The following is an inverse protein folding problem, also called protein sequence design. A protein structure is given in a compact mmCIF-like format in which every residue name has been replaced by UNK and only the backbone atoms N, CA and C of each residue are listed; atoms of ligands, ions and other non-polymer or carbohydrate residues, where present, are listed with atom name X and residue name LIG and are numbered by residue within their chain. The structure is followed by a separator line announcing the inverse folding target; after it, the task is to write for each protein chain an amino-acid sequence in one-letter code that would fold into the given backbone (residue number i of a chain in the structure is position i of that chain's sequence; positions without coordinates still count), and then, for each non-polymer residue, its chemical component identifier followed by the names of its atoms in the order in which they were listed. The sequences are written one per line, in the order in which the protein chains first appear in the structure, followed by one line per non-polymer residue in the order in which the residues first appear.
data_IF_532331132119
#
_entry.id   IF_532331132119
#
_cell.length_a   1.000
_cell.length_b   1.000
_cell.length_c   1.000
_cell.angle_alpha   90.00
_cell.angle_beta   90.00
_cell.angle_gamma   90.00
#
_symmetry.space_group_name_H-M   'P 1'
#
loop_
_entity.id
_entity.type
_entity.pdbx_description
1 polymer ?
#
# COMPACT_ATOMS: atom_id res chain seq x y z
N UNK A 1 10.13 8.07 0.49
CA UNK A 1 9.16 7.38 -1.06
C UNK A 1 8.10 6.92 -0.37
N UNK A 2 7.94 6.43 0.96
CA UNK A 2 7.11 6.23 1.19
C UNK A 2 5.91 7.22 1.46
N UNK A 3 6.69 8.33 2.09
CA UNK A 3 5.66 9.58 2.25
C UNK A 3 4.36 9.82 1.31
N UNK A 4 4.89 9.53 0.21
CA UNK A 4 4.19 9.66 -1.37
C UNK A 4 2.75 8.98 -1.02
N UNK A 5 2.70 7.49 -0.54
CA UNK A 5 1.95 6.62 -0.81
C UNK A 5 0.93 7.30 0.40
N UNK A 6 1.36 8.07 1.53
CA UNK A 6 0.72 8.42 2.20
C UNK A 6 -0.65 9.44 1.95
N UNK A 7 -0.52 9.83 0.88
CA UNK A 7 -0.77 11.51 0.44
C UNK A 7 -2.08 10.96 -0.42
N UNK A 8 -2.50 9.72 -0.76
CA UNK A 8 -3.15 9.82 -1.85
C UNK A 8 -4.33 8.85 -1.29
N UNK A 9 -4.22 8.20 0.05
CA UNK A 9 -4.99 7.15 0.13
C UNK A 9 -5.56 7.77 1.74
N UNK A 10 -6.56 8.09 2.14
CA UNK A 10 -6.83 8.15 3.40
C UNK A 10 -6.77 6.59 4.41
N UNK A 11 -6.41 6.87 5.70
CA UNK A 11 -6.58 5.81 6.65
C UNK A 11 -7.88 4.73 6.50
N UNK A 12 -8.53 5.43 6.24
CA UNK A 12 -10.26 4.83 6.80
C UNK A 12 -10.20 4.10 5.32
N UNK A 13 -9.50 4.39 4.28
CA UNK A 13 -9.68 3.74 3.06
C UNK A 13 -9.35 2.53 2.49
N UNK A 14 -8.13 1.87 2.75
CA UNK A 14 -7.57 0.95 3.01
C UNK A 14 -6.24 0.45 4.06
N UNK A 15 -6.27 -0.76 4.14
CA UNK A 15 -5.35 -1.24 4.97
C UNK A 15 -4.18 -1.47 4.57
N UNK A 16 -3.24 -0.66 5.03
CA UNK A 16 -1.71 -1.26 4.17
C UNK A 16 -0.78 -2.10 4.93
N UNK A 17 -0.19 -3.07 4.16
CA UNK A 17 0.37 -3.91 3.93
C UNK A 17 2.00 -3.60 3.22
N UNK A 18 3.10 -3.47 3.57
CA UNK A 18 4.40 -3.60 3.24
C UNK A 18 5.47 -4.83 3.43
N UNK A 19 5.06 -5.56 2.54
CA UNK A 19 6.33 -6.62 2.53
C UNK A 19 7.69 -6.40 2.03
N UNK A 20 8.79 -6.77 2.91
CA UNK A 20 10.20 -6.34 2.57
C UNK A 20 10.67 -8.06 1.70
N UNK A 21 12.01 -7.72 1.16
CA UNK A 21 12.69 -9.03 0.86
C UNK A 21 13.41 -9.85 1.80
N UNK A 22 13.23 -11.07 1.96
CA UNK A 22 13.89 -11.69 3.03
C UNK A 22 15.62 -11.74 2.72
N UNK A 23 16.07 -11.31 3.86
CA UNK A 23 17.48 -11.44 3.64
C UNK A 23 18.29 -13.16 3.54
N UNK A 24 18.77 -13.43 2.56
CA UNK A 24 19.02 -14.92 2.31
C UNK A 24 20.18 -14.81 2.64
N UNK A 25 20.34 -15.06 4.15
CA UNK A 25 21.33 -15.79 4.60
C UNK A 25 20.91 -17.00 4.69
N UNK A 26 21.65 -17.90 4.31
CA UNK A 26 21.20 -19.80 3.68
C UNK A 26 21.35 -20.51 5.00
N UNK A 27 20.37 -20.31 5.89
CA UNK A 27 20.73 -21.44 7.07
C UNK A 27 18.97 -21.88 7.53
N UNK A 28 18.96 -23.16 7.58
CA UNK A 28 17.37 -23.54 8.27
C UNK A 28 17.09 -23.36 9.71
N UNK A 29 16.04 -23.95 10.71
CA UNK A 29 15.37 -23.09 11.11
C UNK A 29 15.31 -22.84 12.19
N UNK A 30 14.98 -21.82 12.95
CA UNK A 30 14.86 -21.65 14.67
C UNK A 30 14.51 -20.61 14.98
N UNK A 31 13.74 -19.83 15.34
CA UNK A 31 13.59 -18.45 15.74
C UNK A 31 11.65 -18.02 16.10
N UNK A 32 11.36 -18.77 17.03
CA UNK A 32 10.03 -17.43 17.74
C UNK A 32 10.51 -16.33 17.65
N UNK A 33 10.33 -15.51 16.90
CA UNK A 33 10.26 -13.84 17.06
C UNK A 33 8.18 -13.65 17.21
N UNK A 34 8.00 -13.18 18.88
CA UNK A 34 7.05 -13.19 19.08
C UNK A 34 7.40 -11.09 18.87
N UNK A 35 6.60 -10.77 17.26
CA UNK A 35 6.21 -9.48 17.61
C UNK A 35 4.99 -9.46 18.62
N UNK A 36 6.19 -8.49 19.27
CA UNK A 36 5.41 -7.63 20.53
C UNK A 36 4.78 -6.39 19.98
N UNK A 37 3.70 -6.48 19.46
CA UNK A 37 2.71 -5.84 19.44
C UNK A 37 2.86 -4.46 20.81
N UNK A 38 2.53 -3.30 20.24
CA UNK A 38 3.16 -2.24 20.98
C UNK A 38 2.38 -1.07 20.61
N UNK A 39 0.91 -0.87 21.48
CA UNK A 39 -0.17 -0.46 21.49
C UNK A 39 0.37 1.11 22.01
N UNK A 40 0.26 2.15 21.24
CA UNK A 40 0.63 3.55 21.65
C UNK A 40 -0.46 4.46 20.63
N UNK A 41 -1.85 4.61 21.02
CA UNK A 41 -2.52 5.64 20.29
C UNK A 41 -1.52 7.17 20.11
N UNK A 42 -0.79 6.94 19.10
CA UNK A 42 -0.19 8.37 18.19
C UNK A 42 -0.92 8.44 17.16
N UNK A 43 -1.36 9.17 16.37
CA UNK A 43 -1.70 9.49 14.63
C UNK A 43 -0.94 8.75 13.76
N UNK A 44 -0.22 8.05 14.24
CA UNK A 44 0.88 7.18 13.08
C UNK A 44 -0.41 6.11 12.05
N UNK A 45 0.09 6.16 11.06
CA UNK A 45 -0.34 5.09 10.31
C UNK A 45 -0.36 3.58 10.19
N UNK A 46 -1.22 2.60 10.41
CA UNK A 46 -1.10 1.48 10.71
C UNK A 46 -0.71 0.71 9.53
N UNK A 47 0.71 1.33 9.79
CA UNK A 47 1.36 0.60 8.03
C UNK A 47 2.01 -1.08 9.06
N UNK A 48 1.27 -2.57 8.24
CA UNK A 48 1.83 -3.92 8.80
C UNK A 48 2.97 -3.50 7.91
N UNK A 49 3.84 -4.31 8.58
CA UNK A 49 5.79 -4.54 7.78
C UNK A 49 5.61 -6.37 8.22
N UNK A 50 5.92 -7.01 6.70
CA UNK A 50 6.22 -8.48 6.84
C UNK A 50 7.02 -8.44 5.72
N UNK A 51 8.00 -9.75 6.40
CA UNK A 51 9.31 -9.95 5.54
C UNK A 51 8.76 -11.33 4.41
N UNK A 52 8.83 -10.99 3.61
CA UNK A 52 9.27 -12.22 2.39
C UNK A 52 10.11 -13.37 2.60
N UNK A 53 10.44 -14.04 3.99
CA UNK A 53 11.65 -14.86 3.99
C UNK A 53 11.80 -15.88 2.95
N UNK A 54 10.62 -16.77 2.54
CA UNK A 54 11.27 -17.96 1.74
C UNK A 54 11.17 -17.47 0.24
N UNK A 55 10.95 -15.81 0.08
CA UNK A 55 10.52 -15.52 -1.25
C UNK A 55 9.84 -15.41 -2.01
N UNK A 56 8.28 -16.44 -1.25
CA UNK A 56 7.12 -16.20 -2.04
C UNK A 56 6.09 -15.69 -2.76
N UNK A 57 6.62 -14.10 -1.79
CA UNK A 57 5.55 -13.00 -2.38
C UNK A 57 6.02 -12.32 -3.56
N UNK A 58 7.61 -11.87 -3.03
CA UNK A 58 8.73 -11.70 -4.76
C UNK A 58 8.58 -12.10 -5.71
N UNK A 59 9.01 -13.56 -4.89
CA UNK A 59 8.64 -14.82 -7.19
C UNK A 59 7.34 -14.99 -7.77
N UNK A 60 6.56 -14.82 -6.56
CA UNK A 60 4.97 -15.20 -7.07
C UNK A 60 4.45 -13.85 -7.91
N UNK A 61 4.95 -12.59 -7.60
CA UNK A 61 4.22 -11.40 -7.73
C UNK A 61 5.49 -10.88 -9.10
N UNK A 62 6.19 -11.44 -8.99
CA UNK A 62 7.61 -11.37 -10.41
C UNK A 62 7.42 -10.03 -9.95
N UNK A 63 8.40 -9.86 -8.48
CA UNK A 63 8.69 -8.29 -8.32
C UNK A 63 10.63 -8.00 -8.87
N UNK A 64 10.66 -7.35 -9.97
CA UNK A 64 11.92 -6.83 -9.98
C UNK A 64 13.06 -6.67 -9.46
N UNK A 65 14.24 -5.98 -8.73
CA UNK A 65 15.51 -5.50 -8.18
C UNK A 65 14.75 -4.11 -8.33
N UNK A 66 14.67 -3.60 -7.48
CA UNK A 66 14.63 -2.09 -7.47
C UNK A 66 12.98 -1.39 -8.07
N UNK A 67 12.06 -2.67 -8.24
CA UNK A 67 10.74 -2.52 -8.20
C UNK A 67 9.91 -2.14 -7.09
N UNK A 68 9.27 -1.19 -7.36
CA UNK A 68 8.24 -1.33 -6.22
C UNK A 68 6.62 -1.68 -7.54
N UNK A 69 6.22 -3.29 -6.70
CA UNK A 69 4.66 -3.60 -7.40
C UNK A 69 4.04 -3.49 -6.15
N UNK A 70 2.37 -2.65 -6.82
CA UNK A 70 1.42 -2.50 -5.30
C UNK A 70 0.20 -2.83 -6.14
N UNK A 71 -0.55 -4.01 -5.04
CA UNK A 71 -1.02 -5.08 -5.03
C UNK A 71 -2.65 -4.62 -4.70
N UNK A 72 -3.48 -4.57 -5.48
CA UNK A 72 -4.70 -3.72 -4.56
C UNK A 72 -5.73 -4.97 -4.39
N UNK A 73 -5.98 -5.00 -3.01
CA UNK A 73 -7.12 -6.49 -2.49
C UNK A 73 -8.07 -5.96 -1.81
N UNK A 74 -9.36 -6.42 -2.88
CA UNK A 74 -10.45 -5.57 -2.57
C UNK A 74 -11.10 -6.88 -0.96
N UNK A 75 -12.25 -5.70 -0.39
CA UNK A 75 -12.72 -6.96 1.15
C UNK A 75 -13.05 -8.04 0.84
N UNK A 76 -13.12 -8.51 0.00
CA UNK A 76 -13.75 -10.03 -0.51
C UNK A 76 -12.53 -10.56 -1.10
N UNK A 77 -11.37 -10.07 -0.81
CA UNK A 77 -10.20 -11.04 -0.82
C UNK A 77 -9.83 -11.03 -2.47
N UNK A 78 -10.22 -10.68 -3.45
CA UNK A 78 -9.97 -10.45 -4.57
C UNK A 78 -9.06 -9.51 -5.19
N UNK A 79 -8.20 -9.67 -5.94
CA UNK A 79 -7.03 -8.83 -6.33
C UNK A 79 -7.82 -7.70 -7.34
N UNK A 80 -7.87 -6.48 -7.32
CA UNK A 80 -8.45 -5.15 -7.97
C UNK A 80 -7.48 -4.82 -8.91
N UNK A 81 -5.96 -4.67 -8.72
CA UNK A 81 -5.04 -3.80 -9.48
C UNK A 81 -3.54 -4.50 -9.26
N UNK A 82 -3.21 -4.80 -10.09
CA UNK A 82 -1.69 -4.58 -9.39
C UNK A 82 -0.91 -3.41 -10.29
N UNK A 83 0.20 -2.59 -9.80
CA UNK A 83 0.40 -1.48 -10.68
C UNK A 83 1.81 -1.21 -9.96
N UNK A 84 1.91 -0.32 -10.48
CA UNK A 84 3.50 0.18 -10.72
C UNK A 84 3.80 1.61 -10.03
N UNK A 85 3.83 1.84 -8.60
CA UNK A 85 4.28 2.84 -7.79
C UNK A 85 2.78 3.64 -7.67
N UNK A 86 2.66 5.14 -7.38
CA UNK A 86 1.66 6.12 -6.39
C UNK A 86 0.55 5.77 -7.80
N UNK A 87 1.02 6.40 -8.98
CA UNK A 87 0.26 7.11 -10.20
C UNK A 87 -0.60 5.46 -10.88
N UNK A 88 -0.10 4.93 -10.74
CA UNK A 88 -0.82 3.62 -11.20
C UNK A 88 -2.43 3.63 -9.70
N UNK A 89 -2.10 3.88 -8.68
CA UNK A 89 -2.36 3.46 -7.61
C UNK A 89 -4.06 4.76 -7.49
N UNK A 90 -3.35 5.68 -7.19
CA UNK A 90 -4.53 7.24 -7.44
C UNK A 90 -5.41 7.15 -8.73
N UNK A 91 -5.05 6.09 -10.35
CA UNK A 91 -5.94 5.75 -11.28
C UNK A 91 -6.88 4.86 -10.86
N UNK A 92 -6.84 3.82 -10.36
CA UNK A 92 -7.26 2.63 -9.61
C UNK A 92 -8.65 3.28 -8.59
N UNK A 93 -8.00 4.17 -7.65
CA UNK A 93 -8.99 4.44 -6.68
C UNK A 93 -9.92 5.72 -7.54
N UNK A 94 -9.61 6.53 -8.19
CA UNK A 94 -10.34 7.55 -9.10
C UNK A 94 -11.36 6.26 -9.70
N UNK A 95 -11.26 5.65 -10.36
CA UNK A 95 -12.07 4.81 -11.12
C UNK A 95 -12.69 4.08 -10.46
N UNK A 96 -12.48 3.73 -9.21
CA UNK A 96 -13.41 2.91 -8.25
C UNK A 96 -14.65 4.21 -7.36
N UNK A 97 -13.79 5.11 -7.27
CA UNK A 97 -14.75 6.11 -6.32
C UNK A 97 -14.96 7.48 -6.78
N UNK A 98 -14.77 7.29 -7.86
CA UNK A 98 -14.36 8.98 -8.70
C UNK A 98 -13.86 9.91 -8.23
N UNK A 99 -13.14 10.84 -8.90
CA UNK A 99 -12.18 12.00 -8.52
C UNK A 99 -13.03 12.04 -7.49
N UNK A 100 -12.11 12.59 -6.58
CA UNK A 100 -12.49 13.46 -5.36
C UNK A 100 -12.93 14.59 -5.90
N UNK A 101 -14.35 15.22 -5.68
CA UNK A 101 -14.93 16.25 -5.74
C UNK A 101 -14.67 17.81 -5.14
N UNK A 102 -13.12 17.93 -5.21
CA UNK A 102 -12.97 19.37 -4.65
C UNK A 102 -14.00 20.29 -4.97
N UNK A 103 -14.02 20.94 -3.04
CA UNK A 103 -14.92 21.55 -3.18
C UNK A 103 -14.04 23.11 -3.56
N UNK A 104 -13.94 23.37 -4.84
CA UNK A 104 -13.62 24.39 -5.63
C UNK A 104 -14.45 24.26 -7.63
N UNK A 105 -15.29 24.06 -7.24
CA UNK A 105 -16.31 24.28 -8.72
C UNK A 105 -17.09 25.69 -8.24
N UNK A 106 -17.16 26.74 -7.68
CA UNK A 106 -17.53 27.88 -7.21
C UNK A 106 -16.61 28.89 -7.94
N UNK A 107 -15.72 28.83 -9.09
CA UNK A 107 -15.68 30.51 -9.40
C UNK A 107 -15.62 30.63 -10.83
N UNK A 108 -16.52 30.33 -11.41
CA UNK A 108 -17.14 30.82 -12.64
C UNK A 108 -18.79 31.09 -12.81
N UNK A 109 -18.70 32.05 -11.71
CA UNK A 109 -20.30 32.92 -11.66
C UNK A 109 -20.04 34.22 -11.51
N UNK A 110 -19.13 35.16 -11.99
CA UNK A 110 -19.51 36.15 -12.81
C UNK A 110 -19.04 36.69 -14.12
N UNK A 111 -20.73 36.18 -14.31
CA UNK A 111 -20.47 36.72 -16.11
C UNK A 111 -21.70 37.95 -16.08
N UNK A 112 -21.42 39.05 -16.47
CA UNK A 112 -22.19 40.44 -16.52
C UNK A 112 -21.78 41.51 -15.69
#
# INVERSE_FOLDING_TARGET
MIVRLQEVISKELAKRVVVLPGSHSHSEPGGHVESRMSSGEDETIDIEVLVDQAGHAYRGYVVEEGEIKIVVVRPDGVVGAIVRGVAGLERYFEGVFGKRRGVLAMEDVVQV
#
